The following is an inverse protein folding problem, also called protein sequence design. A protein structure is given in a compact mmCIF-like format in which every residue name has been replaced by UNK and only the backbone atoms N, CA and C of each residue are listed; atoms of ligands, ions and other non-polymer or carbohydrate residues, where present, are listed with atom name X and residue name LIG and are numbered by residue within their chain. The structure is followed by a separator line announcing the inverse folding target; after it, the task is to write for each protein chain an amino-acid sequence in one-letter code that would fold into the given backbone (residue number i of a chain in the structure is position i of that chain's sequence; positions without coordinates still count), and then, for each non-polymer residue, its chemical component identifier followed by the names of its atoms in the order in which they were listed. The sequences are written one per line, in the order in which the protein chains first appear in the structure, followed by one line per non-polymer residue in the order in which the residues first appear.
data_IF_393272057276
#
_entry.id   IF_393272057276
#
_cell.length_a   1.000
_cell.length_b   1.000
_cell.length_c   1.000
_cell.angle_alpha   90.00
_cell.angle_beta   90.00
_cell.angle_gamma   90.00
#
_symmetry.space_group_name_H-M   'P 1'
#
loop_
_entity.id
_entity.type
_entity.pdbx_description
1 polymer ?
#
# COMPACT_ATOMS: atom_id res chain seq x y z
N UNK A 1 9.95 -7.74 19.06
CA UNK A 1 8.67 -7.51 19.43
C UNK A 1 8.48 -8.91 18.46
N UNK A 2 7.47 -9.56 18.53
CA UNK A 2 6.92 -10.71 17.79
C UNK A 2 6.14 -10.10 16.97
N UNK A 3 6.32 -9.48 15.48
CA UNK A 3 5.50 -9.25 14.77
C UNK A 3 4.72 -10.62 13.48
N UNK A 4 3.25 -10.38 13.09
CA UNK A 4 3.09 -11.22 12.25
C UNK A 4 2.24 -9.84 11.34
N UNK A 5 2.99 -10.78 9.98
CA UNK A 5 2.54 -9.68 9.14
C UNK A 5 1.86 -10.85 7.90
N UNK A 6 0.68 -10.43 7.50
CA UNK A 6 0.23 -11.01 6.18
C UNK A 6 0.61 -9.98 5.11
N UNK A 7 -0.01 -10.65 4.22
CA UNK A 7 0.75 -10.15 2.49
C UNK A 7 2.59 -9.66 2.28
N UNK A 8 3.15 -10.74 3.03
CA UNK A 8 4.20 -10.24 3.43
C UNK A 8 5.52 -10.42 1.95
N UNK A 9 4.94 -11.37 1.29
CA UNK A 9 5.65 -11.81 0.07
C UNK A 9 4.88 -10.43 -1.23
N UNK A 10 4.08 -9.76 -1.08
CA UNK A 10 4.00 -8.53 -1.96
C UNK A 10 4.58 -7.19 -1.72
N UNK A 11 4.49 -6.01 -2.78
CA UNK A 11 5.29 -5.07 -3.14
C UNK A 11 5.87 -4.61 -1.72
N UNK A 12 4.32 -4.20 -0.61
CA UNK A 12 4.86 -3.01 0.84
C UNK A 12 5.19 -4.35 1.73
N UNK A 13 4.51 -5.32 1.75
CA UNK A 13 4.86 -6.61 2.68
C UNK A 13 6.26 -6.99 2.67
N UNK A 14 6.62 -6.97 1.71
CA UNK A 14 8.51 -7.39 1.70
C UNK A 14 9.05 -6.80 1.92
N UNK A 15 9.02 -4.57 1.72
CA UNK A 15 10.38 -4.19 2.56
C UNK A 15 9.81 -3.78 4.02
N UNK A 16 8.52 -3.61 4.03
CA UNK A 16 8.48 -4.26 5.69
C UNK A 16 8.51 -4.92 6.79
N UNK A 17 8.34 -6.02 6.32
CA UNK A 17 9.08 -7.58 6.78
C UNK A 17 10.68 -7.50 6.87
N UNK A 18 11.22 -6.82 5.60
CA UNK A 18 13.13 -7.01 5.91
C UNK A 18 13.06 -5.74 6.91
N UNK A 19 11.96 -5.15 6.74
CA UNK A 19 12.63 -2.79 7.55
C UNK A 19 12.57 -3.85 9.07
N UNK A 20 11.47 -4.40 9.24
CA UNK A 20 11.20 -4.81 10.87
C UNK A 20 12.03 -5.84 11.19
N UNK A 21 12.62 -6.71 10.36
CA UNK A 21 13.89 -7.79 10.79
C UNK A 21 15.01 -7.28 10.99
N UNK A 22 15.51 -5.84 10.13
CA UNK A 22 17.00 -5.61 10.55
C UNK A 22 16.76 -4.45 11.21
N UNK A 23 15.70 -4.06 12.04
CA UNK A 23 15.25 -3.55 13.22
C UNK A 23 15.43 -4.19 14.78
N UNK A 24 15.51 -5.45 14.48
CA UNK A 24 15.51 -6.67 15.78
C UNK A 24 13.91 -7.33 16.15
N UNK A 25 13.38 -7.09 15.41
CA UNK A 25 12.03 -7.77 15.66
C UNK A 25 12.03 -9.10 14.85
N UNK A 26 11.29 -9.89 15.86
CA UNK A 26 11.32 -11.43 15.44
C UNK A 26 9.86 -11.57 14.45
N UNK A 27 10.25 -11.94 13.24
CA UNK A 27 8.82 -11.71 12.27
C UNK A 27 8.77 -12.56 11.74
N UNK A 28 7.37 -12.75 11.74
CA UNK A 28 6.40 -14.44 10.86
C UNK A 28 5.65 -13.31 9.54
N UNK A 29 6.49 -14.35 8.64
CA UNK A 29 5.71 -13.85 7.30
C UNK A 29 4.41 -14.20 6.64
N UNK A 30 3.64 -14.13 6.48
CA UNK A 30 2.35 -15.03 5.69
C UNK A 30 1.57 -14.63 4.88
N UNK A 31 1.85 -15.36 3.44
CA UNK A 31 1.50 -14.91 2.24
C UNK A 31 0.93 -16.03 1.58
N UNK A 32 0.16 -16.35 0.79
CA UNK A 32 -0.67 -17.26 -0.61
C UNK A 32 -0.15 -17.34 -1.72
N UNK A 33 0.85 -16.22 -1.52
CA UNK A 33 1.39 -16.12 -3.16
C UNK A 33 0.61 -15.97 -4.31
N UNK A 34 -0.76 -15.82 -4.06
CA UNK A 34 -1.58 -15.51 -5.32
C UNK A 34 -0.64 -14.37 -6.16
N UNK A 35 -0.09 -13.34 -5.37
CA UNK A 35 0.47 -11.73 -6.20
C UNK A 35 2.03 -11.53 -5.70
N UNK A 36 2.12 -12.19 -4.89
CA UNK A 36 3.02 -12.01 -3.80
C UNK A 36 4.30 -12.87 -4.66
N UNK A 37 5.15 -12.87 -4.35
CA UNK A 37 6.52 -13.30 -4.78
C UNK A 37 7.55 -13.95 -3.79
N UNK A 38 8.08 -15.34 -3.59
CA UNK A 38 9.00 -15.90 -3.01
C UNK A 38 10.28 -14.88 -3.11
N UNK A 39 10.88 -14.55 -4.46
CA UNK A 39 12.15 -13.47 -5.00
C UNK A 39 12.05 -12.27 -4.05
N UNK A 40 10.53 -11.50 -3.51
CA UNK A 40 10.51 -10.42 -2.77
C UNK A 40 11.23 -10.48 -1.20
N UNK A 41 11.34 -11.83 -1.15
CA UNK A 41 11.89 -12.26 0.65
C UNK A 41 13.14 -13.02 0.52
N UNK A 42 13.73 -12.74 -0.52
CA UNK A 42 15.09 -13.07 -0.74
C UNK A 42 16.46 -12.60 0.20
N UNK A 43 16.00 -11.42 0.87
CA UNK A 43 17.04 -11.18 2.03
C UNK A 43 16.09 -10.87 3.28
N UNK A 44 15.21 -11.34 3.24
CA UNK A 44 14.26 -11.53 4.43
C UNK A 44 14.24 -12.68 5.21
N UNK A 45 15.54 -12.23 6.59
CA UNK A 45 15.60 -13.53 7.81
C UNK A 45 15.02 -13.89 8.62
N UNK A 46 13.64 -13.43 8.65
CA UNK A 46 12.71 -14.12 9.59
C UNK A 46 12.07 -15.42 9.06
N UNK A 47 10.66 -16.09 9.63
CA UNK A 47 10.23 -17.10 9.50
C UNK A 47 9.34 -16.65 7.88
N UNK A 48 8.74 -17.73 7.49
CA UNK A 48 7.79 -17.76 6.58
C UNK A 48 7.11 -18.62 6.21
N UNK A 49 6.06 -18.49 6.82
CA UNK A 49 4.51 -19.68 6.53
C UNK A 49 3.17 -19.44 5.44
N UNK A 50 3.49 -20.46 4.57
CA UNK A 50 2.43 -20.12 3.21
C UNK A 50 0.93 -20.22 4.29
N UNK A 51 0.08 -19.00 3.78
CA UNK A 51 -1.43 -18.87 4.14
C UNK A 51 -2.25 -18.43 3.64
N UNK A 52 -3.58 -18.80 3.40
CA UNK A 52 -4.40 -17.94 2.67
C UNK A 52 -5.50 -17.44 4.07
N UNK A 53 -5.57 -16.04 4.27
CA UNK A 53 -6.39 -15.03 4.94
C UNK A 53 -7.64 -15.71 5.19
N UNK A 54 -8.17 -15.74 3.63
CA UNK A 54 -9.28 -15.94 3.35
C UNK A 54 -10.32 -17.27 3.84
N UNK A 55 -9.41 -18.40 4.69
CA UNK A 55 -9.44 -19.61 4.99
C UNK A 55 -9.54 -19.44 6.92
N UNK A 56 -10.79 -19.20 7.26
CA UNK A 56 -11.28 -19.31 8.75
C UNK A 56 -9.91 -20.48 9.45
N UNK A 57 -9.67 -21.27 8.72
CA UNK A 57 -8.83 -22.51 9.67
C UNK A 57 -7.48 -22.01 9.49
N UNK A 58 -6.84 -20.96 9.32
CA UNK A 58 -5.58 -20.91 8.96
C UNK A 58 -4.55 -19.72 9.78
N UNK A 59 -5.65 -18.46 10.02
CA UNK A 59 -5.02 -17.51 10.73
C UNK A 59 -4.85 -17.90 12.46
N UNK A 60 -5.81 -18.72 12.99
CA UNK A 60 -5.47 -19.48 14.37
C UNK A 60 -4.38 -20.21 14.83
N UNK A 61 -4.14 -21.34 13.54
CA UNK A 61 -3.06 -22.22 14.56
C UNK A 61 -1.80 -21.33 14.28
N UNK A 62 -1.40 -20.38 13.14
CA UNK A 62 -0.18 -19.43 13.17
C UNK A 62 -0.12 -18.48 14.55
N UNK A 63 -1.14 -18.07 14.71
CA UNK A 63 -1.41 -17.19 15.83
C UNK A 63 -0.98 -17.98 17.07
N UNK A 64 -1.58 -19.28 17.25
CA UNK A 64 -1.41 -19.95 18.65
C UNK A 64 0.29 -20.35 18.31
N UNK A 65 0.81 -20.84 17.39
CA UNK A 65 2.52 -20.88 17.55
C UNK A 65 2.98 -19.93 17.64
N UNK A 66 2.94 -18.96 16.58
CA UNK A 66 3.70 -17.47 16.85
C UNK A 66 4.00 -16.58 18.01
N UNK A 67 2.52 -16.61 18.48
CA UNK A 67 2.18 -15.83 19.19
C UNK A 67 2.51 -14.22 19.42
N UNK A 68 2.28 -13.87 18.26
CA UNK A 68 2.24 -12.59 17.82
C UNK A 68 2.10 -11.25 18.67
N UNK A 69 3.07 -10.16 19.33
CA UNK A 69 2.73 -9.38 20.71
C UNK A 69 1.35 -8.00 18.91
N UNK A 70 1.81 -8.38 17.97
CA UNK A 70 1.21 -7.38 16.68
C UNK A 70 1.10 -7.67 15.64
N UNK A 71 0.20 -7.20 15.17
CA UNK A 71 -0.37 -7.97 13.52
C UNK A 71 -0.50 -6.46 12.81
N UNK A 72 0.46 -6.60 11.55
CA UNK A 72 0.40 -6.42 10.44
C UNK A 72 -0.19 -6.53 9.33
N UNK A 73 -1.31 -6.06 9.10
CA UNK A 73 -2.23 -6.43 7.79
C UNK A 73 -2.59 -5.79 6.76
N UNK A 74 -1.31 -6.44 5.83
CA UNK A 74 -1.11 -5.98 4.54
C UNK A 74 -1.82 -6.77 3.50
N UNK A 75 -2.37 -7.98 3.18
CA UNK A 75 -2.61 -9.06 2.79
C UNK A 75 -4.12 -8.31 1.85
N UNK A 76 -3.78 -8.56 0.89
CA UNK A 76 -5.41 -7.85 0.03
C UNK A 76 -5.73 -7.64 -1.39
N UNK A 77 -6.38 -8.35 -2.13
CA UNK A 77 -6.51 -8.26 -3.63
C UNK A 77 -6.43 -6.45 -3.79
N UNK A 78 -6.02 -5.76 -4.65
CA UNK A 78 -5.40 -4.70 -4.38
C UNK A 78 -5.66 -3.79 -5.56
N UNK A 79 -6.38 -4.17 -7.00
CA UNK A 79 -6.35 -4.04 -8.37
C UNK A 79 -7.59 -3.53 -8.48
N UNK A 80 -7.91 -2.31 -8.84
CA UNK A 80 -9.16 -1.72 -8.87
C UNK A 80 -9.79 -2.81 -9.91
N UNK A 81 -9.38 -2.64 -11.19
CA UNK A 81 -9.81 -3.48 -12.59
C UNK A 81 -10.27 -5.30 -12.08
N UNK A 82 -9.89 -5.43 -11.00
CA UNK A 82 -9.79 -7.04 -10.90
C UNK A 82 -11.37 -7.24 -9.71
N UNK A 83 -11.05 -5.89 -8.75
CA UNK A 83 -12.45 -5.90 -8.20
C UNK A 83 -13.61 -6.12 -9.27
N UNK A 84 -13.62 -4.91 -10.13
CA UNK A 84 -14.74 -4.67 -10.88
C UNK A 84 -15.21 -6.21 -11.71
N UNK A 85 -14.01 -6.71 -11.56
CA UNK A 85 -14.40 -8.33 -12.36
C UNK A 85 -15.01 -9.71 -11.81
N UNK A 86 -14.19 -9.43 -10.54
CA UNK A 86 -14.89 -10.08 -9.71
C UNK A 86 -14.73 -9.77 -7.96
N UNK A 87 -15.88 -9.34 -7.79
CA UNK A 87 -16.42 -8.14 -6.33
C UNK A 87 -16.58 -9.05 -5.11
N UNK A 88 -17.15 -10.87 -5.57
CA UNK A 88 -16.83 -11.53 -4.52
C UNK A 88 -15.69 -12.05 -4.22
N UNK A 89 -14.70 -11.94 -5.09
CA UNK A 89 -13.09 -12.37 -4.76
C UNK A 89 -12.93 -11.09 -3.67
N UNK A 90 -13.06 -9.90 -4.11
CA UNK A 90 -12.71 -8.82 -4.03
C UNK A 90 -12.86 -8.68 -2.37
N UNK A 91 -14.20 -8.74 -2.35
CA UNK A 91 -14.84 -8.89 -0.80
C UNK A 91 -14.50 -9.92 0.15
N UNK A 92 -14.30 -11.58 -0.15
CA UNK A 92 -13.84 -12.22 0.74
C UNK A 92 -12.47 -12.32 0.92
N UNK A 93 -11.72 -11.33 0.59
CA UNK A 93 -10.13 -11.02 0.44
C UNK A 93 -9.82 -10.37 1.09
N UNK A 94 -10.68 -8.85 1.31
CA UNK A 94 -10.37 -7.62 1.87
C UNK A 94 -11.95 -7.18 3.00
N UNK A 95 -12.60 -8.64 3.31
CA UNK A 95 -13.68 -8.24 3.96
C UNK A 95 -13.96 -9.43 4.83
N UNK A 96 -14.19 -10.25 4.36
CA UNK A 96 -13.92 -11.58 4.87
C UNK A 96 -12.65 -12.35 5.91
N UNK A 97 -11.02 -11.82 5.16
CA UNK A 97 -9.84 -12.18 5.52
C UNK A 97 -9.68 -11.41 6.92
N UNK A 98 -10.38 -10.36 6.89
CA UNK A 98 -10.12 -9.13 8.05
C UNK A 98 -10.74 -9.81 8.72
N UNK A 99 -11.71 -10.03 8.35
CA UNK A 99 -12.70 -10.61 10.22
C UNK A 99 -11.70 -11.88 10.54
N UNK A 100 -11.26 -12.65 9.53
CA UNK A 100 -10.46 -13.84 10.01
C UNK A 100 -9.20 -13.67 11.11
N UNK A 101 -8.57 -12.36 10.14
CA UNK A 101 -7.94 -11.80 11.46
C UNK A 101 -8.08 -11.33 12.57
N UNK A 102 -8.73 -10.50 12.61
CA UNK A 102 -9.52 -10.20 13.83
C UNK A 102 -9.73 -11.12 14.81
N UNK A 103 -10.75 -12.45 14.74
CA UNK A 103 -10.82 -13.15 15.23
C UNK A 103 -9.51 -14.02 15.65
N UNK A 104 -8.87 -14.16 14.91
CA UNK A 104 -7.41 -15.10 15.66
C UNK A 104 -6.90 -14.11 16.31
N UNK A 105 -6.79 -12.67 15.94
CA UNK A 105 -6.03 -11.66 16.84
C UNK A 105 -6.59 -11.59 18.36
N UNK A 106 -8.02 -11.68 18.40
CA UNK A 106 -8.73 -12.04 19.77
C UNK A 106 -8.45 -13.08 20.37
N UNK A 107 -8.25 -14.20 19.54
CA UNK A 107 -8.25 -15.27 20.74
C UNK A 107 -7.08 -15.47 21.09
N UNK A 108 -6.55 -15.21 20.14
CA UNK A 108 -4.82 -14.91 20.70
C UNK A 108 -4.40 -14.51 21.61
N UNK A 109 -4.57 -13.06 22.24
CA UNK A 109 -4.42 -12.02 23.01
C UNK A 109 -3.75 -10.85 22.27
N UNK A 110 -3.47 -11.11 20.91
CA UNK A 110 -2.97 -9.76 20.13
C UNK A 110 -2.96 -8.49 20.89
N UNK A 111 -1.90 -7.67 20.81
CA UNK A 111 -1.58 -6.20 21.79
C UNK A 111 -2.51 -5.24 20.47
N UNK A 112 -2.15 -5.52 19.59
CA UNK A 112 -1.74 -4.54 18.31
C UNK A 112 -2.21 -4.60 17.31
N UNK A 113 -3.45 -4.31 16.33
CA UNK A 113 -3.34 -5.02 14.72
C UNK A 113 -3.44 -3.14 13.94
N UNK A 114 -2.60 -3.03 13.06
CA UNK A 114 -2.24 -2.65 12.32
C UNK A 114 -2.78 -2.93 11.00
N UNK A 115 -3.80 -1.98 10.49
CA UNK A 115 -4.19 -2.30 8.79
C UNK A 115 -4.22 -1.43 7.72
N UNK A 116 -3.45 -2.28 6.51
CA UNK A 116 -3.38 -0.94 5.27
C UNK A 116 -5.06 -1.28 5.19
N UNK A 117 -5.24 0.16 4.67
CA UNK A 117 -6.55 0.94 3.91
C UNK A 117 -6.21 1.53 2.82
N UNK A 118 -6.77 2.16 2.16
CA UNK A 118 -6.43 3.53 1.06
C UNK A 118 -7.02 4.35 0.82
N UNK A 119 -6.25 5.39 0.20
CA UNK A 119 -7.42 6.70 -0.01
C UNK A 119 -8.61 6.49 -1.14
N UNK A 120 -8.72 5.24 -1.99
CA UNK A 120 -9.84 4.69 -2.64
C UNK A 120 -10.75 4.55 -1.63
N UNK A 121 -10.93 4.59 -0.52
CA UNK A 121 -12.32 5.12 0.80
C UNK A 121 -12.72 6.35 0.54
N UNK A 122 -12.33 7.44 0.06
CA UNK A 122 -12.93 8.65 0.11
C UNK A 122 -13.51 8.86 -1.20
N UNK A 123 -14.50 9.83 -1.36
CA UNK A 123 -14.94 10.48 -2.46
C UNK A 123 -13.57 11.28 -2.60
N UNK A 124 -13.56 11.42 -4.19
CA UNK A 124 -13.02 12.31 -5.10
C UNK A 124 -13.60 13.92 -4.74
N UNK A 125 -12.29 14.29 -4.16
CA UNK A 125 -12.33 15.74 -4.13
C UNK A 125 -11.63 16.50 -5.03
N UNK A 126 -12.35 17.88 -5.85
CA UNK A 126 -11.59 18.55 -6.29
C UNK A 126 -11.06 19.97 -4.57
N UNK A 127 -9.93 19.55 -4.59
CA UNK A 127 -9.70 20.45 -3.41
C UNK A 127 -9.59 22.20 -3.81
N UNK A 128 -10.57 22.99 -3.18
CA UNK A 128 -10.56 24.07 -2.38
C UNK A 128 -9.45 24.03 -1.59
N UNK A 129 -8.26 24.84 -2.34
CA UNK A 129 -7.17 25.23 -2.21
C UNK A 129 -5.83 24.36 -1.00
N UNK A 130 -5.83 23.66 -2.48
CA UNK A 130 -4.12 22.25 -1.98
C UNK A 130 -3.92 21.75 -0.41
N UNK A 131 -5.45 21.56 0.43
CA UNK A 131 -5.10 21.16 1.66
C UNK A 131 -4.73 19.88 1.74
N UNK A 132 -5.38 18.86 1.15
CA UNK A 132 -5.47 17.80 1.19
C UNK A 132 -6.55 17.12 1.76
N UNK A 133 -7.09 16.02 1.58
CA UNK A 133 -8.21 15.16 1.99
C UNK A 133 -8.01 14.75 3.40
N UNK A 134 -8.52 15.00 4.66
CA UNK A 134 -8.37 14.51 6.05
C UNK A 134 -9.26 13.48 5.87
N UNK A 135 -8.82 13.20 6.87
CA UNK A 135 -9.09 11.47 7.65
C UNK A 135 -10.79 11.30 8.11
N UNK A 136 -11.44 13.08 8.28
CA UNK A 136 -12.58 12.96 8.78
C UNK A 136 -13.81 13.52 7.59
N UNK A 137 -12.87 12.95 6.09
CA UNK A 137 -13.60 13.25 5.02
C UNK A 137 -14.69 12.76 4.37
N UNK A 138 -15.52 12.92 3.92
CA UNK A 138 -16.69 11.66 3.89
C UNK A 138 -16.49 10.69 3.03
N UNK A 139 -16.28 9.13 3.34
CA UNK A 139 -16.30 8.03 3.01
C UNK A 139 -17.20 7.95 1.89
N UNK A 140 -16.86 8.06 0.31
CA UNK A 140 -17.84 7.20 -0.77
C UNK A 140 -16.92 6.83 -1.91
N UNK A 141 -16.43 5.52 -1.43
CA UNK A 141 -15.81 4.62 -2.08
C UNK A 141 -16.38 4.48 -3.92
N UNK A 142 -15.73 4.79 -4.93
CA UNK A 142 -15.67 4.41 -6.10
C UNK A 142 -15.93 3.48 -7.13
N UNK A 143 -15.28 2.13 -6.07
CA UNK A 143 -15.48 0.76 -6.65
C UNK A 143 -15.53 -0.04 -5.31
N UNK A 144 -15.61 -1.90 -6.17
CA UNK A 144 -15.82 -2.61 -4.68
C UNK A 144 -14.43 -2.88 -4.34
N UNK A 145 -13.00 -2.42 -4.41
CA UNK A 145 -12.35 -2.75 -4.26
C UNK A 145 -12.10 -1.27 -2.61
N UNK A 146 -12.69 -0.18 -2.84
CA UNK A 146 -12.61 0.65 -1.90
C UNK A 146 -14.07 0.50 -1.05
N UNK A 147 -14.90 0.29 -1.18
CA UNK A 147 -16.09 -0.53 -0.41
C UNK A 147 -15.43 -1.63 0.34
N UNK A 148 -14.85 -2.81 -0.28
CA UNK A 148 -14.01 -3.69 0.61
C UNK A 148 -13.19 -3.26 1.58
N UNK A 149 -11.99 -2.21 1.20
CA UNK A 149 -11.41 -1.53 2.39
C UNK A 149 -12.42 -0.75 3.38
N UNK A 150 -12.86 -0.04 3.45
CA UNK A 150 -13.82 0.54 4.33
C UNK A 150 -14.76 -0.30 4.78
N UNK A 151 -15.39 -1.28 4.41
CA UNK A 151 -15.88 -2.44 4.91
C UNK A 151 -14.74 -3.27 6.19
N UNK A 152 -13.94 -3.42 5.71
CA UNK A 152 -12.19 -3.94 6.32
C UNK A 152 -12.19 -3.14 7.94
N UNK A 153 -11.93 -2.00 7.30
CA UNK A 153 -12.01 -0.46 8.42
C UNK A 153 -12.96 0.02 9.91
N UNK A 154 -14.53 -0.57 9.12
CA UNK A 154 -15.41 -0.79 9.96
C UNK A 154 -15.15 -1.97 10.90
N UNK A 155 -15.62 -2.91 10.64
CA UNK A 155 -14.86 -4.34 11.60
C UNK A 155 -13.91 -3.95 12.64
N UNK A 156 -12.72 -3.12 12.09
CA UNK A 156 -11.67 -3.10 13.03
C UNK A 156 -11.79 -1.96 14.01
N UNK A 157 -12.29 -0.45 13.50
CA UNK A 157 -12.69 0.59 14.36
C UNK A 157 -13.73 -0.20 15.30
N UNK A 158 -14.56 -1.41 14.80
CA UNK A 158 -15.34 -1.71 15.98
C UNK A 158 -15.31 -2.92 17.12
N UNK A 159 -14.62 -3.73 16.40
CA UNK A 159 -13.70 -5.38 17.12
C UNK A 159 -12.38 -4.84 17.62
N UNK A 160 -11.77 -4.25 17.87
CA UNK A 160 -9.84 -4.09 17.88
C UNK A 160 -10.16 -2.82 18.52
N UNK A 161 -10.22 -2.44 19.61
CA UNK A 161 -10.09 -1.17 20.32
C UNK A 161 -7.96 -0.71 19.86
N UNK A 162 -7.55 -1.15 20.02
CA UNK A 162 -6.04 -1.04 19.73
C UNK A 162 -5.68 -0.86 18.59
N UNK A 163 -6.39 -0.87 17.77
CA UNK A 163 -5.74 -0.35 15.96
C UNK A 163 -5.24 0.79 15.49
N UNK A 164 -4.57 0.94 14.69
CA UNK A 164 -3.65 1.53 13.50
C UNK A 164 -4.39 1.38 12.37
N UNK A 165 -5.18 1.82 11.66
CA UNK A 165 -5.32 2.08 10.28
C UNK A 165 -5.19 2.91 9.05
N UNK A 166 -3.76 2.80 8.36
CA UNK A 166 -3.46 3.58 7.95
C UNK A 166 -3.98 3.83 6.38
N UNK A 167 -4.17 4.41 5.68
CA UNK A 167 -5.39 4.93 4.16
C UNK A 167 -3.98 5.29 3.71
N UNK A 168 -3.39 4.70 2.65
CA UNK A 168 -2.33 4.54 1.48
C UNK A 168 -2.41 5.83 0.19
N UNK A 169 -1.72 6.45 0.19
CA UNK A 169 -1.77 7.11 -1.16
C UNK A 169 -0.91 6.52 -2.09
N UNK A 170 -0.68 6.84 -3.57
CA UNK A 170 0.05 6.34 -4.26
C UNK A 170 1.14 5.60 -3.56
N UNK A 171 1.31 4.24 -3.21
CA UNK A 171 3.19 3.71 -3.15
C UNK A 171 3.78 3.31 -3.79
N UNK A 172 4.64 3.72 -4.33
CA UNK A 172 5.59 3.42 -5.30
C UNK A 172 7.28 2.62 -4.96
N UNK A 173 7.73 1.71 -5.93
CA UNK A 173 9.09 1.38 -5.42
C UNK A 173 9.65 0.49 -6.08
N UNK A 174 10.56 0.11 -5.51
CA UNK A 174 11.21 -1.38 -6.03
C UNK A 174 10.59 -2.36 -5.97
N UNK A 175 10.25 -3.42 -6.52
CA UNK A 175 9.12 -4.64 -6.48
C UNK A 175 7.79 -4.41 -7.08
N UNK A 176 7.26 -3.02 -6.71
CA UNK A 176 5.98 -2.91 -7.90
C UNK A 176 5.96 -3.90 -8.85
N UNK A 177 5.11 -3.99 -9.18
CA UNK A 177 4.82 -5.20 -10.70
C UNK A 177 3.86 -4.38 -11.44
N UNK A 178 4.17 -3.87 -13.13
CA UNK A 178 3.71 -3.58 -13.44
C UNK A 178 2.63 -3.53 -13.98
N UNK A 179 2.13 -4.45 -13.03
CA UNK A 179 0.06 -5.43 -13.71
C UNK A 179 -0.87 -4.39 -12.31
N UNK A 180 -1.58 -4.02 -12.81
CA UNK A 180 -3.18 -3.45 -12.25
C UNK A 180 -2.92 -1.71 -12.73
N UNK A 181 -3.65 -1.26 -11.60
CA UNK A 181 -4.16 0.21 -12.15
C UNK A 181 -3.62 1.14 -11.47
N UNK A 182 -3.39 2.42 -11.74
CA UNK A 182 -2.38 3.41 -10.83
C UNK A 182 -0.86 3.22 -10.53
N UNK A 183 -0.39 2.40 -12.12
CA UNK A 183 0.95 2.25 -11.37
C UNK A 183 1.83 3.00 -12.53
N UNK A 184 1.46 3.86 -12.61
CA UNK A 184 1.96 5.11 -13.85
C UNK A 184 3.90 4.70 -13.51
N UNK A 185 4.62 4.62 -12.30
CA UNK A 185 5.48 4.72 -12.25
C UNK A 185 6.38 3.22 -13.04
N UNK A 186 6.15 2.09 -12.42
CA UNK A 186 6.19 0.74 -12.93
C UNK A 186 6.02 0.49 -13.70
N UNK A 187 5.25 1.00 -14.74
CA UNK A 187 4.70 1.10 -16.09
C UNK A 187 5.26 1.61 -16.88
N UNK A 188 5.67 3.16 -16.59
CA UNK A 188 6.37 3.85 -18.06
C UNK A 188 7.97 2.75 -17.65
N UNK A 189 8.06 2.46 -16.55
CA UNK A 189 9.51 1.94 -16.49
C UNK A 189 9.52 0.70 -17.37
N UNK A 190 9.12 -0.16 -17.06
CA UNK A 190 8.74 -1.55 -18.23
C UNK A 190 8.84 -1.09 -19.18
N UNK A 191 7.94 -0.06 -19.66
CA UNK A 191 8.26 0.80 -21.33
C UNK A 191 9.89 0.93 -21.74
N UNK A 192 10.27 2.01 -20.56
CA UNK A 192 11.97 2.22 -21.14
C UNK A 192 12.66 1.19 -21.18
N UNK A 193 12.65 -0.04 -20.19
CA UNK A 193 13.75 -0.84 -20.16
C UNK A 193 12.96 -1.57 -20.81
N UNK A 194 11.70 -2.61 -20.84
CA UNK A 194 11.56 -3.64 -21.95
C UNK A 194 10.72 -3.63 -22.91
N UNK A 195 10.57 -2.50 -22.96
CA UNK A 195 9.63 -1.82 -24.75
C UNK A 195 8.33 -2.10 -24.51
N UNK A 196 7.57 -2.38 -23.44
CA UNK A 196 6.12 -2.51 -22.89
C UNK A 196 5.63 -1.54 -23.33
N UNK A 197 3.89 -1.93 -23.62
CA UNK A 197 3.06 -0.63 -24.45
C UNK A 197 3.31 0.37 -22.84
N UNK A 198 2.72 1.23 -23.09
CA UNK A 198 2.47 2.30 -22.22
C UNK A 198 1.86 3.32 -22.94
N UNK A 199 0.80 3.66 -21.67
CA UNK A 199 -0.08 5.41 -22.52
C UNK A 199 -0.75 5.78 -21.78
N UNK A 200 -0.62 7.03 -21.39
CA UNK A 200 -1.42 8.20 -20.93
C UNK A 200 -2.40 7.81 -20.72
N UNK A 201 -3.73 7.82 -19.67
CA UNK A 201 -5.40 8.11 -19.77
C UNK A 201 -5.40 9.92 -20.32
N UNK A 202 -5.90 10.49 -20.94
CA UNK A 202 -6.12 11.69 -21.59
C UNK A 202 -4.47 12.55 -21.60
N UNK A 203 -4.64 13.74 -20.73
CA UNK A 203 -3.93 14.34 -20.90
C UNK A 203 -2.25 14.31 -19.44
N UNK A 204 -2.79 13.69 -19.03
CA UNK A 204 -1.19 13.17 -18.27
C UNK A 204 -1.56 14.72 -16.31
N UNK A 205 -2.74 15.34 -16.75
CA UNK A 205 -2.62 16.82 -15.53
C UNK A 205 -3.22 15.95 -14.42
N UNK A 206 -3.97 14.57 -14.18
CA UNK A 206 -4.70 14.11 -12.94
C UNK A 206 -3.14 14.13 -11.93
N UNK A 207 -3.81 14.73 -10.85
CA UNK A 207 -2.64 14.61 -9.69
C UNK A 207 -2.76 13.40 -8.44
N UNK A 208 -1.78 12.58 -8.31
CA UNK A 208 -1.92 11.99 -6.82
C UNK A 208 -1.15 12.09 -6.01
N UNK A 209 -0.98 11.85 -5.00
CA UNK A 209 -0.24 12.07 -3.62
C UNK A 209 0.87 10.58 -3.86
N UNK A 210 1.94 10.91 -3.90
CA UNK A 210 2.99 9.53 -4.37
C UNK A 210 3.88 9.33 -3.21
N UNK A 211 3.92 8.30 -2.49
CA UNK A 211 5.41 8.06 -1.28
C UNK A 211 5.74 6.96 -1.44
N UNK A 212 7.19 6.93 -1.15
CA UNK A 212 8.49 5.85 -1.35
C UNK A 212 7.87 4.48 -0.38
N UNK A 213 7.75 3.40 -1.20
CA UNK A 213 7.83 2.26 -0.26
C UNK A 213 8.77 2.09 1.19
N UNK A 214 10.07 2.44 0.84
CA UNK A 214 10.70 2.54 1.99
C UNK A 214 10.25 3.63 3.14
N UNK A 215 9.68 4.58 2.80
CA UNK A 215 9.21 5.56 4.02
C UNK A 215 7.57 5.04 4.77
N UNK A 216 7.23 4.13 3.35
CA UNK A 216 5.70 3.07 4.37
C UNK A 216 6.21 2.31 5.34
N UNK A 217 7.29 1.85 4.67
CA UNK A 217 8.08 0.26 6.41
C UNK A 217 8.08 1.21 6.90
N UNK A 218 8.63 2.58 7.40
CA UNK A 218 9.05 3.02 8.31
C UNK A 218 7.78 3.43 9.23
N UNK A 219 6.87 3.99 8.12
CA UNK A 219 5.08 4.38 8.96
C UNK A 219 4.76 3.11 9.48
N UNK A 220 4.87 2.15 8.92
CA UNK A 220 4.58 0.80 9.36
C UNK A 220 5.52 0.21 10.90
N UNK A 221 6.29 0.38 11.09
CA UNK A 221 6.78 0.21 12.17
C UNK A 221 6.87 0.88 13.14
N UNK A 222 6.34 2.49 12.93
CA UNK A 222 5.97 3.41 14.04
C UNK A 222 4.79 3.20 14.54
N UNK A 223 4.10 2.61 13.72
CA UNK A 223 2.28 2.39 13.75
C UNK A 223 2.08 0.77 14.75
N UNK A 224 3.07 -0.19 14.58
CA UNK A 224 2.94 -1.23 15.36
C UNK A 224 3.78 -1.24 16.57
N UNK A 225 4.70 -0.14 16.95
CA UNK A 225 5.56 0.39 18.36
C UNK A 225 5.44 1.28 18.71
N UNK A 226 4.07 2.67 18.06
CA UNK A 226 3.76 3.59 18.90
C UNK A 226 2.51 3.28 19.55
N UNK A 227 2.05 4.39 20.59
CA UNK A 227 0.25 4.16 21.23
C UNK A 227 -0.90 4.54 20.58
N UNK A 228 -0.37 5.66 19.49
CA UNK A 228 -1.06 6.28 18.53
C UNK A 228 -2.43 5.25 17.87
N UNK A 229 -4.17 5.63 18.20
CA UNK A 229 -5.02 4.78 18.01
C UNK A 229 -6.21 5.41 16.91
N UNK A 230 -6.14 4.70 15.65
CA UNK A 230 -7.50 5.43 14.87
C UNK A 230 -6.89 5.19 13.45
N UNK A 231 -7.77 6.21 12.58
CA UNK A 231 -7.05 6.39 11.01
C UNK A 231 -6.45 7.31 11.09
N UNK A 232 -5.48 6.98 10.05
CA UNK A 232 -3.94 7.76 9.53
C UNK A 232 -4.10 8.19 7.82
N UNK A 233 -3.79 8.86 7.19
CA UNK A 233 -3.49 9.31 5.71
C UNK A 233 -2.13 9.10 6.04
N UNK A 234 -1.44 8.42 5.05
CA UNK A 234 -0.05 7.92 4.83
C UNK A 234 0.63 7.98 3.00
N UNK A 235 0.97 9.42 2.83
CA UNK A 235 1.46 9.61 2.05
C UNK A 235 2.44 10.84 2.19
N UNK A 236 3.15 11.29 0.93
CA UNK A 236 4.03 12.50 1.06
C UNK A 236 3.66 13.69 1.55
N UNK A 237 1.97 13.90 1.44
CA UNK A 237 1.51 15.38 1.54
C UNK A 237 1.72 16.12 0.60
N UNK A 238 2.54 15.28 -0.77
CA UNK A 238 2.25 16.67 -1.86
C UNK A 238 2.44 15.70 -2.87
N UNK A 239 1.29 16.59 -3.77
CA UNK A 239 0.93 15.43 -5.35
C UNK A 239 1.62 16.21 -6.61
N UNK A 240 1.62 15.10 -7.04
CA UNK A 240 2.36 15.35 -8.86
C UNK A 240 1.35 15.13 -9.46
N UNK A 241 1.04 15.54 -11.15
CA UNK A 241 0.62 15.20 -12.03
C UNK A 241 1.58 14.00 -12.31
N UNK A 242 0.86 13.05 -13.74
CA UNK A 242 1.38 11.83 -13.95
C UNK A 242 2.30 12.51 -15.19
N UNK A 243 2.06 13.76 -15.95
CA UNK A 243 3.00 14.43 -16.74
C UNK A 243 3.93 14.67 -15.62
N UNK A 244 4.45 15.46 -14.37
CA UNK A 244 5.53 15.50 -13.15
C UNK A 244 6.80 14.01 -13.43
N UNK A 245 5.49 13.48 -12.98
CA UNK A 245 6.39 12.02 -12.54
C UNK A 245 7.24 11.57 -13.94
N UNK A 246 6.90 11.24 -14.59
CA UNK A 246 7.12 11.08 -16.17
C UNK A 246 8.17 11.42 -16.44
N UNK A 247 8.60 12.97 -16.25
CA UNK A 247 9.47 13.76 -16.66
C UNK A 247 10.58 13.67 -15.47
N UNK A 248 10.46 13.23 -14.25
CA UNK A 248 11.46 12.54 -13.33
C UNK A 248 12.25 11.28 -14.11
N UNK A 249 11.35 10.21 -14.78
CA UNK A 249 12.19 9.39 -15.77
C UNK A 249 13.06 9.77 -16.56
N UNK A 250 12.36 10.63 -17.55
CA UNK A 250 12.72 10.98 -18.44
C UNK A 250 14.46 11.88 -18.28
N UNK A 251 14.51 12.47 -17.48
CA UNK A 251 15.67 12.97 -16.96
C UNK A 251 16.74 12.04 -16.80
N UNK A 252 16.00 11.07 -15.59
CA UNK A 252 17.20 9.75 -15.26
C UNK A 252 17.94 9.56 -16.57
N UNK A 253 16.45 8.59 -17.50
CA UNK A 253 17.44 8.42 -18.69
C UNK A 253 18.20 9.46 -19.85
N UNK A 254 18.29 10.30 -19.56
CA UNK A 254 18.81 11.52 -20.34
C UNK A 254 17.75 12.01 -21.85
N UNK A 255 16.70 11.62 -21.45
CA UNK A 255 15.72 12.11 -22.91
C UNK A 255 15.16 13.28 -22.63
N UNK A 256 14.75 14.08 -23.54
CA UNK A 256 14.28 15.35 -23.00
C UNK A 256 12.98 15.52 -24.42
N UNK A 257 11.87 15.61 -23.59
CA UNK A 257 10.27 16.24 -24.84
C UNK A 257 10.13 14.55 -25.52
N UNK A 258 10.20 13.45 -24.61
CA UNK A 258 9.63 12.00 -25.17
C UNK A 258 8.43 12.12 -25.17
N UNK A 259 7.60 11.53 -26.63
CA UNK A 259 6.37 11.32 -27.07
C UNK A 259 6.04 10.76 -26.45
N UNK A 260 4.84 10.56 -25.79
CA UNK A 260 4.16 9.60 -24.57
C UNK A 260 2.97 9.56 -25.45
N UNK A 261 2.33 8.39 -25.88
CA UNK A 261 1.27 7.96 -26.01
C UNK A 261 -0.21 8.77 -25.23
N UNK A 262 -0.94 8.73 -25.54
CA UNK A 262 -2.35 9.28 -24.65
C UNK A 262 -3.80 8.55 -25.61
N UNK A 263 -3.98 7.94 -25.14
CA UNK A 263 -5.31 7.22 -25.38
C UNK A 263 -6.48 7.45 -23.91
N UNK A 264 -7.55 7.48 -24.76
CA UNK A 264 -8.64 7.07 -23.95
C UNK A 264 -8.84 8.49 -23.05
N UNK A 265 -10.27 8.23 -22.20
CA UNK A 265 -10.75 9.72 -21.26
C UNK A 265 -9.58 9.72 -20.37
N UNK A 266 -9.64 10.93 -19.98
CA UNK A 266 -8.99 11.28 -18.14
C UNK A 266 -9.55 10.07 -17.35
N UNK A 267 -8.86 10.37 -16.51
CA UNK A 267 -9.42 9.45 -15.26
C UNK A 267 -9.85 11.03 -14.27
N UNK A 268 -11.49 10.75 -14.14
CA UNK A 268 -12.31 11.51 -13.62
C UNK A 268 -11.89 11.94 -12.46
N UNK A 269 -10.85 11.01 -11.84
CA UNK A 269 -10.27 11.82 -10.35
C UNK A 269 -9.21 12.56 -10.52
N UNK A 270 -9.58 14.09 -10.98
CA UNK A 270 -8.61 14.81 -11.29
C UNK A 270 -7.34 15.43 -10.27
N UNK A 271 -7.48 15.03 -9.15
CA UNK A 271 -7.12 15.37 -7.84
C UNK A 271 -7.05 14.34 -6.75
N UNK A 272 -6.01 13.84 -6.90
CA UNK A 272 -6.08 13.13 -4.82
C UNK A 272 -4.90 13.03 -4.22
N UNK A 273 -5.09 14.23 -3.64
CA UNK A 273 -3.83 14.66 -2.15
C UNK A 273 -4.46 14.13 -1.13
N UNK A 274 -3.58 13.78 -0.26
CA UNK A 274 -3.78 13.61 1.07
C UNK A 274 -3.15 14.43 2.08
N UNK A 275 -3.90 14.80 3.24
CA UNK A 275 -3.64 15.24 4.51
C UNK A 275 -3.49 14.36 5.46
N UNK A 276 -1.58 14.67 5.87
CA UNK A 276 -1.01 14.54 6.21
C UNK A 276 -0.71 14.45 7.98
N UNK A 277 -1.15 15.50 8.26
CA UNK A 277 -1.27 16.61 9.35
C UNK A 277 -0.95 15.35 10.69
N UNK A 278 -2.49 14.91 10.76
CA UNK A 278 -2.47 13.88 11.65
C UNK A 278 -1.08 12.68 12.08
N UNK A 279 -1.06 12.03 11.23
CA UNK A 279 0.00 11.20 11.17
C UNK A 279 1.31 11.78 11.62
N UNK A 280 1.82 13.12 11.49
CA UNK A 280 2.97 13.56 11.94
C UNK A 280 2.57 14.08 13.33
N UNK A 281 1.51 14.42 13.65
CA UNK A 281 0.94 15.10 15.28
C UNK A 281 1.18 13.51 16.03
N UNK A 282 0.65 13.09 15.50
CA UNK A 282 0.46 11.56 16.54
C UNK A 282 1.71 10.41 16.59
N UNK A 283 2.15 10.42 15.54
CA UNK A 283 3.44 9.26 15.68
C UNK A 283 4.56 9.66 15.31
N UNK A 284 4.94 11.30 15.57
CA UNK A 284 5.75 11.84 14.68
C UNK A 284 6.59 11.45 13.43
N UNK A 285 5.49 10.62 12.41
CA UNK A 285 6.31 10.19 11.08
C UNK A 285 5.97 11.26 10.43
N UNK A 286 6.97 11.09 8.63
CA UNK A 286 6.90 12.36 7.67
C UNK A 286 7.35 11.19 6.70
N UNK A 287 6.73 11.18 5.74
CA UNK A 287 7.86 11.08 4.67
C UNK A 287 9.17 11.52 3.87
N UNK A 288 10.01 11.31 3.78
CA UNK A 288 11.25 11.57 3.95
C UNK A 288 12.32 11.43 2.38
N UNK A 289 11.58 10.57 1.59
CA UNK A 289 12.20 10.90 0.44
C UNK A 289 11.51 11.32 -0.70
N UNK A 290 12.21 12.57 -1.29
CA UNK A 290 11.77 12.94 -2.88
C UNK A 290 11.77 12.37 -3.72
N UNK A 291 10.19 12.65 -4.53
CA UNK A 291 10.06 11.80 -5.29
C UNK A 291 10.84 11.49 -6.42
N UNK A 292 12.38 12.46 -7.02
CA UNK A 292 12.88 12.31 -7.73
C UNK A 292 14.16 11.39 -7.32
N UNK A 293 14.20 11.19 -6.01
CA UNK A 293 15.41 10.15 -5.12
C UNK A 293 14.23 8.75 -5.47
N UNK A 294 13.39 8.61 -5.28
CA UNK A 294 12.54 7.10 -5.14
C UNK A 294 12.89 7.17 -6.40
N UNK A 295 12.12 7.42 -7.52
CA UNK A 295 12.34 7.26 -8.50
C UNK A 295 13.37 7.02 -9.43
N UNK A 296 14.53 7.53 -8.88
CA UNK A 296 16.13 7.10 -9.13
C UNK A 296 16.27 5.37 -8.70
N UNK A 297 16.15 5.50 -7.54
CA UNK A 297 16.16 3.80 -6.50
C UNK A 297 15.19 2.63 -7.30
N UNK A 298 13.92 3.36 -7.61
CA UNK A 298 13.53 2.47 -8.17
C UNK A 298 13.86 2.26 -9.66
N UNK A 299 14.24 3.23 -10.29
CA UNK A 299 14.85 2.75 -11.73
C UNK A 299 15.84 1.84 -11.33
N UNK A 300 16.90 2.30 -10.51
CA UNK A 300 18.33 0.88 -10.58
C UNK A 300 17.77 0.05 -10.08
N UNK A 301 16.86 -0.47 -9.32
CA UNK A 301 16.28 -1.61 -8.80
C UNK A 301 15.98 -2.50 -10.27
N UNK A 302 15.29 -1.49 -10.89
CA UNK A 302 14.87 -2.42 -12.37
C UNK A 302 15.76 -2.79 -12.99
N UNK A 303 16.74 -2.17 -13.15
CA UNK A 303 17.97 -2.32 -13.91
C UNK A 303 19.05 -3.75 -13.53
N UNK A 304 18.71 -3.61 -12.46
CA UNK A 304 19.06 -4.54 -11.39
C UNK A 304 19.09 -5.90 -11.79
N UNK A 305 17.21 -6.17 -12.62
CA UNK A 305 16.84 -7.31 -12.66
C UNK A 305 16.47 -8.20 -14.11
N UNK A 306 17.72 -7.32 -14.87
CA UNK A 306 17.99 -7.59 -16.41
C UNK A 306 18.87 -8.64 -16.39
#
# INVERSE_FOLDING_TARGET
MKILVTGAAGFIGSHTAEFLCSRGHDVLAVDNFTTGRMENLQHFRGRIVPGDITDIKVPDPIMYDFRPDAVLHLAAQSAITTSMQAPYYDLKVNGLGVLNIIKACKTHNVKRLVFSSTSAVYREVTPLFNMGIKENAKLEPQSPYGISKRVGEEYIRLLFPNHLIMRFGNVYGPRQKPIGDNLVIARALDHFIHGAEFWINGHGNQKRDFVYVEDVAHCCMEALTGSAVGTFNVSAGKSYSVNEVLREIEIYFGVKGYQWTHKGKPDPRNYVGLNVNAIREQLGWKASTPLSEGVQKTIKWWEGQK
#
